data_IF_371056740848
#
_entry.id   IF_371056740848
#
_cell.length_a   1.000
_cell.length_b   1.000
_cell.length_c   1.000
_cell.angle_alpha   90.00
_cell.angle_beta   90.00
_cell.angle_gamma   90.00
#
_symmetry.space_group_name_H-M   'P 1'
#
loop_
_entity.id
_entity.type
_entity.pdbx_description
1 polymer ?
#
# COMPACT_ATOMS: atom_id res chain seq x y z
N UNK A 1 -8.59 3.14 26.11
CA UNK A 1 -9.07 4.89 26.00
C UNK A 1 -10.07 5.34 26.88
N UNK A 2 -9.51 5.71 28.29
CA UNK A 2 -10.27 6.59 29.32
C UNK A 2 -10.62 8.03 29.43
N UNK A 3 -11.33 8.10 28.01
CA UNK A 3 -12.03 9.35 27.73
C UNK A 3 -13.58 9.19 27.55
N UNK A 4 -14.23 10.67 27.87
CA UNK A 4 -15.57 9.94 27.75
C UNK A 4 -15.95 10.90 26.25
N UNK A 5 -17.11 10.51 25.81
CA UNK A 5 -17.74 11.09 24.70
C UNK A 5 -17.50 12.27 24.61
N UNK A 6 -17.84 13.42 25.68
CA UNK A 6 -18.06 15.02 25.75
C UNK A 6 -16.59 15.18 24.87
N UNK A 7 -15.54 14.88 25.47
CA UNK A 7 -14.37 15.21 25.26
C UNK A 7 -14.19 14.62 24.22
N UNK A 8 -14.45 14.07 23.44
CA UNK A 8 -14.19 13.43 21.67
C UNK A 8 -15.15 14.64 20.96
N UNK A 9 -16.37 15.14 21.33
CA UNK A 9 -16.69 16.20 20.73
C UNK A 9 -16.90 17.24 21.25
N UNK A 10 -15.76 17.80 21.93
CA UNK A 10 -15.11 18.89 21.87
C UNK A 10 -14.09 19.35 20.98
N UNK A 11 -13.28 18.55 20.26
CA UNK A 11 -12.53 18.68 19.50
C UNK A 11 -13.32 18.24 18.01
N UNK A 12 -14.01 17.36 18.00
CA UNK A 12 -14.94 16.98 16.39
C UNK A 12 -16.33 16.91 16.48
N UNK A 13 -17.13 18.08 15.68
CA UNK A 13 -18.61 18.23 15.58
C UNK A 13 -19.28 17.02 15.41
N UNK A 14 -18.71 15.57 14.99
CA UNK A 14 -19.31 14.54 14.98
C UNK A 14 -18.17 13.51 13.99
N UNK A 15 -18.84 12.19 14.45
CA UNK A 15 -18.35 10.95 14.59
C UNK A 15 -17.65 11.09 12.78
N UNK A 16 -18.37 11.54 11.63
CA UNK A 16 -17.68 11.77 9.89
C UNK A 16 -16.11 12.66 10.32
N UNK A 17 -16.29 13.93 10.81
CA UNK A 17 -15.26 14.25 11.09
C UNK A 17 -14.14 13.97 11.87
N UNK A 18 -14.66 13.29 12.78
CA UNK A 18 -13.32 12.43 13.90
C UNK A 18 -12.80 11.03 12.33
N UNK A 19 -13.47 10.41 11.89
CA UNK A 19 -12.83 9.36 10.87
C UNK A 19 -11.88 9.92 10.10
N UNK A 20 -12.80 11.29 9.17
CA UNK A 20 -12.19 11.86 8.66
C UNK A 20 -10.47 12.43 9.04
N UNK A 21 -10.32 12.93 9.87
CA UNK A 21 -9.24 12.91 10.59
C UNK A 21 -8.45 12.44 11.05
N UNK A 22 -8.84 11.11 11.36
CA UNK A 22 -8.17 9.83 11.30
C UNK A 22 -7.49 9.18 10.51
N UNK A 23 -8.11 8.96 9.30
CA UNK A 23 -7.63 8.71 7.90
C UNK A 23 -6.71 9.23 7.69
N UNK A 24 -7.03 10.98 7.07
CA UNK A 24 -5.81 11.63 6.98
C UNK A 24 -4.93 11.18 8.05
N UNK A 25 -4.75 11.22 8.77
CA UNK A 25 -3.61 11.49 9.72
C UNK A 25 -2.73 10.02 9.68
N UNK A 26 -3.58 8.50 9.44
CA UNK A 26 -3.10 7.83 9.23
C UNK A 26 -2.33 7.52 7.64
N UNK A 27 -2.99 8.25 6.49
CA UNK A 27 -2.38 8.44 5.01
C UNK A 27 -1.39 9.35 4.92
N UNK A 28 -1.17 10.60 5.90
CA UNK A 28 -0.13 11.65 5.90
C UNK A 28 1.46 10.68 6.44
N UNK A 29 0.62 9.91 7.54
CA UNK A 29 1.88 8.89 8.80
C UNK A 29 2.48 7.83 7.53
N UNK A 30 1.75 7.31 6.64
CA UNK A 30 2.24 6.13 6.18
C UNK A 30 2.90 6.95 5.11
N UNK A 31 2.34 8.35 3.90
CA UNK A 31 3.29 8.62 2.99
C UNK A 31 4.43 9.34 3.47
N UNK A 32 4.70 10.16 4.65
CA UNK A 32 6.00 10.19 5.11
C UNK A 32 6.52 9.08 5.34
N UNK A 33 6.46 8.21 6.11
CA UNK A 33 7.36 6.59 5.77
C UNK A 33 7.77 6.33 4.72
N UNK A 34 6.96 6.34 3.46
CA UNK A 34 7.22 6.32 2.40
C UNK A 34 8.47 6.70 1.53
N UNK A 35 7.92 8.38 1.85
CA UNK A 35 9.26 9.55 1.27
C UNK A 35 10.57 9.02 2.44
N UNK A 36 10.23 8.43 3.41
CA UNK A 36 11.75 8.44 4.19
C UNK A 36 12.09 7.07 3.36
N UNK A 37 11.73 6.22 2.98
CA UNK A 37 12.18 4.53 2.31
C UNK A 37 12.58 5.04 1.00
N UNK A 38 11.42 6.18 -0.12
CA UNK A 38 12.51 6.31 -0.84
C UNK A 38 13.94 7.16 -1.12
N UNK A 39 13.85 8.20 0.07
CA UNK A 39 14.94 8.85 -0.18
C UNK A 39 16.37 7.69 0.63
N UNK A 40 16.25 6.56 0.95
CA UNK A 40 17.22 5.58 1.43
C UNK A 40 18.10 5.40 0.21
N UNK A 41 17.44 5.19 -1.28
CA UNK A 41 17.81 4.77 -2.73
C UNK A 41 18.22 3.50 -2.68
N UNK A 42 17.65 2.78 -1.84
CA UNK A 42 17.47 1.39 -2.16
C UNK A 42 17.23 0.91 -3.46
N UNK A 43 17.78 -0.59 -3.89
CA UNK A 43 17.35 -1.33 -4.88
C UNK A 43 16.13 -1.60 -4.92
N UNK A 44 15.23 -1.08 -5.94
CA UNK A 44 13.99 -1.10 -6.23
C UNK A 44 13.20 -1.89 -5.62
N UNK A 45 13.80 -3.49 -5.97
CA UNK A 45 12.70 -4.58 -5.57
C UNK A 45 12.77 -4.62 -3.57
N UNK A 46 14.16 -4.03 -3.14
CA UNK A 46 13.94 -4.01 -1.69
C UNK A 46 13.17 -2.58 -1.03
N UNK A 47 13.36 -1.48 -2.12
CA UNK A 47 12.12 -0.82 -1.86
C UNK A 47 10.89 -0.78 -1.34
N UNK A 48 10.40 -1.57 -2.51
CA UNK A 48 8.95 -2.28 -2.66
C UNK A 48 8.66 -2.94 -1.43
N UNK A 49 9.47 -3.93 -1.00
CA UNK A 49 9.86 -4.78 0.36
C UNK A 49 9.49 -3.88 1.75
N UNK A 50 10.49 -3.11 1.61
CA UNK A 50 10.55 -1.71 2.89
C UNK A 50 8.69 -0.95 3.03
N UNK A 51 8.57 -0.64 1.78
CA UNK A 51 7.52 0.01 1.67
C UNK A 51 6.01 -0.99 2.07
N UNK A 52 5.96 -2.01 1.53
CA UNK A 52 5.58 -2.86 1.80
C UNK A 52 5.17 -3.64 3.60
N UNK A 53 6.43 -3.42 4.27
CA UNK A 53 6.27 -3.95 5.76
C UNK A 53 5.95 -2.24 6.31
N UNK A 54 6.11 -1.18 6.14
CA UNK A 54 5.84 -0.48 6.48
C UNK A 54 3.88 -0.08 6.38
N UNK A 55 3.63 -0.75 5.24
CA UNK A 55 1.82 -0.14 5.19
C UNK A 55 1.62 -1.34 6.18
N UNK A 56 2.02 -2.72 6.53
CA UNK A 56 1.49 -3.41 6.83
C UNK A 56 1.77 -3.65 8.63
N UNK A 57 2.91 -2.61 8.98
CA UNK A 57 2.92 -1.90 10.37
C UNK A 57 1.92 -1.11 10.91
N UNK A 58 1.18 -0.38 10.26
CA UNK A 58 0.20 0.42 10.30
C UNK A 58 -1.14 -0.16 9.78
N UNK A 59 -1.47 -1.17 9.08
CA UNK A 59 -2.38 -1.82 8.97
C UNK A 59 -2.53 -2.99 9.70
N UNK A 60 -1.78 -3.05 11.17
CA UNK A 60 -1.83 -3.81 11.77
C UNK A 60 -2.84 -4.79 12.37
N UNK A 61 -4.03 -4.46 12.69
CA UNK A 61 -5.37 -5.15 13.03
C UNK A 61 -6.48 -4.82 11.83
N UNK A 62 -5.89 -5.46 10.59
CA UNK A 62 -7.18 -6.02 9.69
C UNK A 62 -8.42 -6.94 10.17
N UNK A 63 -8.33 -7.40 11.42
CA UNK A 63 -9.51 -8.64 11.78
C UNK A 63 -10.60 -7.25 11.88
N UNK A 64 -10.79 -5.82 11.93
CA UNK A 64 -12.12 -5.07 12.39
C UNK A 64 -12.34 -4.47 10.93
N UNK A 65 -11.10 -4.94 9.82
CA UNK A 65 -11.44 -4.40 8.24
C UNK A 65 -11.81 -2.66 7.81
N UNK A 66 -10.63 -1.56 8.97
CA UNK A 66 -11.42 -0.33 8.73
C UNK A 66 -11.44 0.47 7.13
N UNK A 67 -10.62 -0.26 6.15
CA UNK A 67 -10.72 0.33 4.78
C UNK A 67 -12.05 -0.16 4.76
N UNK A 68 -12.69 -1.56 4.46
CA UNK A 68 -14.17 -1.92 4.03
C UNK A 68 -15.22 -1.37 4.89
N UNK A 69 -15.32 -0.80 6.33
CA UNK A 69 -15.74 0.16 6.96
C UNK A 69 -15.81 1.33 6.57
N UNK A 70 -15.11 2.23 6.03
CA UNK A 70 -14.43 3.31 5.65
C UNK A 70 -15.17 3.40 4.19
N UNK A 71 -15.19 2.59 3.14
CA UNK A 71 -16.00 2.32 2.25
C UNK A 71 -17.09 2.22 2.25
N UNK A 72 -18.17 1.31 3.00
CA UNK A 72 -19.43 1.02 3.51
C UNK A 72 -20.35 2.29 4.08
N UNK A 73 -19.19 2.67 5.48
CA UNK A 73 -20.00 3.79 5.95
C UNK A 73 -19.83 5.14 5.91
N UNK A 74 -18.69 5.54 4.98
CA UNK A 74 -18.73 6.78 4.81
C UNK A 74 -17.57 7.11 3.04
N UNK A 75 -18.61 6.61 1.93
CA UNK A 75 -18.05 6.24 1.00
C UNK A 75 -16.78 7.82 0.32
N UNK A 76 -17.88 8.93 0.62
CA UNK A 76 -16.91 10.21 0.02
C UNK A 76 -15.72 10.41 0.96
N UNK A 77 -15.35 10.19 1.99
CA UNK A 77 -13.95 10.03 2.60
C UNK A 77 -12.95 8.86 2.18
N UNK A 78 -13.95 7.79 1.56
CA UNK A 78 -13.32 6.36 0.88
C UNK A 78 -12.54 6.87 -0.60
N UNK A 79 -13.80 7.65 -1.36
CA UNK A 79 -13.36 7.88 -2.31
C UNK A 79 -12.27 8.89 -2.93
N UNK A 80 -12.12 10.24 -2.08
CA UNK A 80 -10.86 10.98 -1.72
C UNK A 80 -9.53 10.16 -0.89
N UNK A 81 -9.66 9.15 -0.25
CA UNK A 81 -8.24 8.25 0.33
C UNK A 81 -7.64 7.78 -1.17
N UNK A 82 -8.95 7.21 -1.70
CA UNK A 82 -8.79 6.37 -3.12
C UNK A 82 -7.82 7.10 -3.91
N UNK A 83 -8.40 8.36 -4.11
CA UNK A 83 -7.65 9.14 -5.00
C UNK A 83 -5.98 9.79 -4.50
N UNK A 84 -6.06 10.28 -3.16
CA UNK A 84 -5.12 10.52 -2.64
C UNK A 84 -3.37 9.46 -2.75
N UNK A 85 -4.30 8.39 -2.06
CA UNK A 85 -3.21 7.23 -2.92
C UNK A 85 -3.41 6.46 -4.31
N UNK A 86 -3.54 6.79 -5.22
CA UNK A 86 -3.53 6.76 -6.50
C UNK A 86 -2.06 7.93 -7.03
N UNK A 87 -2.44 9.12 -6.79
CA UNK A 87 -1.61 10.44 -6.81
C UNK A 87 -0.14 9.37 -6.27
N UNK A 88 -0.08 9.33 -5.15
CA UNK A 88 1.28 9.20 -4.29
C UNK A 88 1.67 7.74 -4.63
N UNK A 89 1.07 6.35 -4.87
CA UNK A 89 1.34 5.46 -5.06
C UNK A 89 2.28 5.39 -6.48
N UNK A 90 1.10 6.32 -7.70
CA UNK A 90 1.92 6.62 -9.04
C UNK A 90 3.01 7.05 -9.05
N UNK A 91 3.57 8.12 -7.92
CA UNK A 91 4.93 9.01 -8.55
C UNK A 91 6.00 7.83 -7.93
N UNK A 92 5.44 7.27 -6.84
CA UNK A 92 6.70 6.42 -6.21
C UNK A 92 7.28 5.04 -6.45
N UNK A 93 6.04 4.36 -7.73
CA UNK A 93 5.83 3.48 -8.38
C UNK A 93 6.59 3.49 -9.76
N UNK A 94 6.23 5.06 -10.70
CA UNK A 94 7.11 5.07 -11.64
C UNK A 94 8.69 5.11 -11.30
N UNK A 95 9.03 6.02 -10.42
CA UNK A 95 10.58 6.21 -9.96
C UNK A 95 11.11 5.38 -9.51
N UNK A 96 10.39 4.49 -8.83
CA UNK A 96 11.18 2.80 -8.41
C UNK A 96 11.10 1.82 -10.04
N UNK A 97 10.29 2.02 -10.69
CA UNK A 97 10.24 1.57 -12.25
C UNK A 97 11.12 1.79 -13.34
N UNK A 98 11.17 3.30 -13.25
CA UNK A 98 12.43 3.80 -13.68
C UNK A 98 13.81 3.35 -13.45
N UNK A 99 13.80 3.39 -11.90
CA UNK A 99 15.44 2.78 -11.22
C UNK A 99 15.48 1.22 -11.57
N UNK A 100 14.64 0.37 -11.67
CA UNK A 100 14.75 -0.84 -11.86
C UNK A 100 15.07 -1.32 -13.27
N UNK A 101 14.50 -0.45 -14.18
CA UNK A 101 14.91 -0.15 -15.39
C UNK A 101 16.47 -0.10 -15.58
N UNK A 102 16.55 1.07 -15.18
CA UNK A 102 18.09 1.72 -15.40
C UNK A 102 19.26 1.36 -15.03
N UNK A 103 18.24 0.77 -13.45
CA UNK A 103 20.05 -0.41 -12.76
C UNK A 103 19.77 -2.01 -13.64
N UNK A 104 19.09 -2.55 -14.60
CA UNK A 104 18.85 -3.94 -15.04
C UNK A 104 18.02 -4.68 -14.37
N UNK A 105 17.35 -4.40 -13.02
CA UNK A 105 16.13 -5.30 -12.40
C UNK A 105 15.20 -5.55 -12.77
N UNK A 106 14.65 -4.36 -13.93
CA UNK A 106 13.30 -4.87 -14.50
C UNK A 106 13.47 -4.93 -16.04
N UNK A 107 12.51 -5.71 -16.41
CA UNK A 107 12.66 -5.47 -18.14
C UNK A 107 12.90 -4.29 -19.07
N UNK A 108 13.83 -4.09 -19.64
CA UNK A 108 13.55 -2.99 -20.12
C UNK A 108 12.68 -2.72 -21.74
N UNK A 109 11.57 -3.27 -21.36
CA UNK A 109 10.70 -2.92 -22.42
C UNK A 109 8.89 -2.98 -21.79
N UNK A 110 8.98 -3.11 -20.41
CA UNK A 110 7.54 -2.54 -19.62
C UNK A 110 7.53 -1.33 -20.26
N UNK A 111 6.10 -0.75 -20.56
CA UNK A 111 5.08 0.28 -20.08
C UNK A 111 5.48 0.57 -18.82
N UNK A 112 6.18 1.75 -18.57
CA UNK A 112 6.03 2.09 -17.17
C UNK A 112 4.30 2.76 -16.53
N UNK A 113 3.97 3.22 -17.31
CA UNK A 113 2.36 4.16 -17.51
C UNK A 113 1.39 2.96 -17.04
N UNK A 114 1.39 1.82 -18.00
CA UNK A 114 0.54 0.23 -17.45
C UNK A 114 0.94 -0.21 -16.57
N UNK A 115 2.68 -0.48 -15.72
CA UNK A 115 2.70 -1.46 -15.28
C UNK A 115 2.10 -1.07 -13.39
N UNK A 116 2.44 0.54 -13.57
CA UNK A 116 2.00 1.50 -12.43
C UNK A 116 0.55 0.92 -11.74
N UNK A 117 -0.59 1.72 -13.24
CA UNK A 117 -1.58 0.86 -13.08
C UNK A 117 -2.37 -0.02 -12.29
N UNK A 118 -1.53 -0.96 -13.06
CA UNK A 118 -1.77 -2.46 -12.92
C UNK A 118 -1.72 -3.34 -11.40
N UNK A 119 -0.71 -2.13 -11.17
CA UNK A 119 0.18 -2.19 -9.67
C UNK A 119 -0.28 -1.75 -8.19
N UNK A 120 -0.98 -0.46 -9.07
CA UNK A 120 -2.14 -0.16 -7.91
C UNK A 120 -3.45 -0.96 -7.59
N UNK A 121 -3.76 -1.34 -9.35
CA UNK A 121 -5.15 -2.01 -9.16
C UNK A 121 -5.23 -3.45 -9.01
N UNK A 122 -4.31 -3.54 -8.35
CA UNK A 122 -3.96 -5.08 -8.29
C UNK A 122 -4.03 -5.05 -6.58
N UNK A 123 -3.50 -3.82 -5.87
CA UNK A 123 -3.28 -3.52 -4.34
C UNK A 123 -4.33 -3.37 -4.08
N UNK A 124 -5.42 -3.04 -4.83
CA UNK A 124 -6.79 -2.78 -4.37
C UNK A 124 -7.85 -4.20 -5.01
N UNK A 125 -7.35 -4.34 -5.51
CA UNK A 125 -8.28 -5.97 -5.91
C UNK A 125 -7.85 -7.02 -4.83
N UNK A 126 -6.96 -6.86 -4.26
CA UNK A 126 -6.24 -8.00 -2.93
C UNK A 126 -7.25 -7.74 -1.84
N UNK A 127 -7.92 -6.29 -1.74
CA UNK A 127 -8.39 -6.27 -0.51
C UNK A 127 -10.45 -6.66 -0.84
N UNK A 128 -10.45 -6.28 -2.17
CA UNK A 128 -12.11 -6.98 -2.28
C UNK A 128 -12.43 -8.33 -1.90
N UNK A 129 -13.19 -8.15 -0.80
CA UNK A 129 -13.68 -9.09 0.40
C UNK A 129 -14.53 -10.14 -0.65
N UNK A 130 -15.68 -9.81 -1.83
CA UNK A 130 -15.94 -10.92 -2.12
C UNK A 130 -15.03 -11.83 -3.10
N UNK A 131 -14.69 -11.07 -3.59
CA UNK A 131 -13.13 -12.14 -4.41
C UNK A 131 -12.32 -12.96 -3.31
N UNK A 132 -12.04 -12.23 -2.10
CA UNK A 132 -11.07 -12.38 -1.30
C UNK A 132 -11.51 -12.59 0.31
N UNK A 133 -12.50 -13.51 0.46
CA UNK A 133 -13.01 -13.51 2.05
C UNK A 133 -12.14 -13.53 2.95
N UNK A 134 -12.18 -13.02 3.97
CA UNK A 134 -11.13 -12.68 5.59
C UNK A 134 -11.16 -13.84 5.92
N UNK A 135 -11.84 -14.74 6.07
CA UNK A 135 -11.77 -16.46 6.60
C UNK A 135 -11.22 -17.25 5.49
N UNK A 136 -11.23 -16.63 4.50
CA UNK A 136 -10.07 -17.98 3.63
C UNK A 136 -8.77 -17.36 3.41
N UNK A 137 -8.73 -15.93 3.26
CA UNK A 137 -7.29 -15.18 3.03
C UNK A 137 -7.24 -14.23 3.93
N UNK A 138 -6.07 -14.16 4.19
CA UNK A 138 -5.05 -13.10 5.19
C UNK A 138 -4.80 -12.03 4.36
N UNK A 139 -4.66 -11.09 4.62
CA UNK A 139 -4.33 -9.88 3.56
C UNK A 139 -3.00 -9.82 3.73
N UNK A 140 -1.78 -10.11 4.42
CA UNK A 140 -0.43 -9.87 4.65
C UNK A 140 0.02 -11.20 3.83
N UNK A 141 -1.12 -12.05 3.67
CA UNK A 141 -0.73 -13.23 2.98
C UNK A 141 -0.92 -12.75 1.39
N UNK A 142 -1.97 -12.52 0.90
CA UNK A 142 -2.70 -11.90 -0.89
C UNK A 142 -1.97 -10.29 -1.21
N UNK A 143 -0.89 -9.88 0.47
CA UNK A 143 -0.43 -9.09 -0.47
C UNK A 143 0.99 -9.43 -0.87
N UNK A 144 1.73 -10.61 -0.04
CA UNK A 144 2.78 -11.17 -0.23
C UNK A 144 2.97 -11.93 -1.60
N UNK A 145 1.62 -12.79 -1.98
CA UNK A 145 1.54 -13.19 -3.22
C UNK A 145 1.47 -12.36 -3.99
N UNK A 146 0.64 -11.00 -3.85
CA UNK A 146 0.87 -10.02 -5.44
C UNK A 146 2.06 -9.44 -5.46
N UNK A 147 3.01 -9.36 -4.56
CA UNK A 147 3.70 -8.62 -4.66
C UNK A 147 5.27 -9.05 -5.77
N UNK A 148 4.95 -10.48 -4.94
CA UNK A 148 5.90 -11.46 -5.59
C UNK A 148 5.31 -11.65 -6.90
N UNK A 149 4.32 -12.10 -7.35
CA UNK A 149 3.56 -12.27 -8.63
C UNK A 149 3.99 -10.88 -9.61
N UNK A 150 3.67 -9.69 -9.06
CA UNK A 150 4.25 -8.43 -9.60
C UNK A 150 5.19 -8.69 -10.25
N UNK A 151 6.33 -8.48 -8.94
CA UNK A 151 7.70 -8.88 -9.28
C UNK A 151 8.42 -9.66 -10.45
N UNK A 152 7.88 -10.94 -10.37
CA UNK A 152 7.78 -12.60 -11.13
C UNK A 152 7.71 -11.85 -12.60
N UNK A 153 6.81 -10.90 -12.93
CA UNK A 153 6.41 -10.54 -14.15
C UNK A 153 7.22 -9.31 -14.71
N UNK A 154 7.53 -8.59 -14.22
CA UNK A 154 7.98 -7.61 -14.66
C UNK A 154 9.86 -7.57 -14.42
N UNK A 155 10.38 -8.67 -13.59
CA UNK A 155 12.18 -8.58 -13.26
C UNK A 155 12.65 -8.86 -14.22
N UNK A 156 14.12 -8.66 -14.70
CA UNK A 156 14.80 -10.08 -15.14
C UNK A 156 15.49 -10.55 -14.32
N UNK A 157 16.48 -11.59 -15.12
CA UNK A 157 17.22 -12.34 -14.00
C UNK A 157 17.63 -11.92 -13.06
N UNK A 158 18.57 -10.58 -13.36
CA UNK A 158 18.98 -10.21 -11.87
C UNK A 158 18.35 -9.65 -10.79
N UNK A 159 16.63 -9.35 -11.76
CA UNK A 159 15.95 -8.54 -10.57
C UNK A 159 15.36 -10.15 -9.84
N UNK A 160 14.93 -11.24 -10.26
CA UNK A 160 14.38 -12.47 -9.55
C UNK A 160 15.29 -12.96 -8.88
N UNK A 161 16.90 -12.62 -8.82
CA UNK A 161 17.95 -13.62 -7.79
C UNK A 161 17.59 -12.34 -6.54
N UNK A 162 17.32 -11.29 -6.93
CA UNK A 162 17.95 -10.12 -5.86
C UNK A 162 15.71 -10.39 -5.14
N UNK A 163 14.97 -11.00 -6.21
CA UNK A 163 13.43 -11.13 -5.67
C UNK A 163 13.23 -12.50 -4.16
N UNK A 164 14.47 -13.36 -5.21
CA UNK A 164 14.71 -14.73 -4.17
C UNK A 164 15.38 -14.59 -2.59
N UNK A 165 16.13 -13.79 -2.78
CA UNK A 165 17.05 -13.26 -1.58
C UNK A 165 15.93 -12.47 -0.55
N UNK A 166 15.34 -11.54 -0.92
CA UNK A 166 14.52 -10.81 -0.36
C UNK A 166 13.08 -12.01 0.48
N UNK A 167 12.78 -13.00 -0.33
CA UNK A 167 11.65 -14.06 0.23
C UNK A 167 12.40 -14.54 1.02
N UNK A 168 13.91 -15.31 1.46
CA UNK A 168 14.41 -15.91 2.06
C UNK A 168 14.61 -15.13 3.78
N UNK A 169 14.40 -14.17 3.35
CA UNK A 169 14.66 -13.03 4.40
C UNK A 169 13.20 -12.77 5.73
N UNK A 170 12.95 -14.20 5.72
CA UNK A 170 11.21 -14.19 6.78
C UNK A 170 11.48 -13.17 7.76
#
# INVERSE_FOLDING_TARGET
LGVSKKTIYKYFENKTQLVAAVTEYIFDTICNGIDGICALEMNPIDELFSIKRLIMEHLKDEKSSPQYQLQKYYPKIYASLKLKQFQVMQGCVIDNLKKGMATGLYRSDIDVQFISRIYFNGMLGIKDKDLFPLNAYAVHTLMNYYLEYHLRAISTEKGLQQLENQLRLK
#
